data_IF_526448735736
#
_entry.id   IF_526448735736
#
_cell.length_a   1.000
_cell.length_b   1.000
_cell.length_c   1.000
_cell.angle_alpha   90.00
_cell.angle_beta   90.00
_cell.angle_gamma   90.00
#
_symmetry.space_group_name_H-M   'P 1'
#
loop_
_entity.id
_entity.type
_entity.pdbx_description
1 polymer ?
#
# COMPACT_ATOMS: atom_id res chain seq x y z
N UNK A 1 -12.69 0.71 19.18
CA UNK A 1 -14.13 -0.24 18.17
C UNK A 1 -13.45 -1.61 18.80
N UNK A 2 -14.49 -2.05 19.14
CA UNK A 2 -14.17 -3.57 19.59
C UNK A 2 -14.39 -5.03 19.64
N UNK A 3 -15.26 -4.66 18.00
CA UNK A 3 -16.11 -5.71 17.19
C UNK A 3 -15.64 -4.99 15.75
N UNK A 4 -16.38 -5.51 14.65
CA UNK A 4 -16.17 -4.89 13.40
C UNK A 4 -17.33 -4.34 12.92
N UNK A 5 -18.49 -4.37 13.60
CA UNK A 5 -19.66 -4.16 13.73
C UNK A 5 -19.63 -2.49 14.53
N UNK A 6 -19.06 -2.19 15.77
CA UNK A 6 -18.32 -0.87 15.89
C UNK A 6 -17.58 -0.38 15.57
N UNK A 7 -17.01 -1.17 14.71
CA UNK A 7 -15.90 0.16 13.82
C UNK A 7 -16.88 0.57 12.41
N UNK A 8 -17.57 -0.83 11.71
CA UNK A 8 -18.80 -0.10 10.66
C UNK A 8 -19.74 1.05 11.20
N UNK A 9 -19.73 1.15 12.36
CA UNK A 9 -21.13 1.86 12.75
C UNK A 9 -20.50 3.52 13.28
N UNK A 10 -19.01 3.34 13.56
CA UNK A 10 -18.58 4.57 13.54
C UNK A 10 -18.63 5.53 12.50
N UNK A 11 -17.32 4.15 11.64
CA UNK A 11 -17.14 5.14 9.82
C UNK A 11 -19.16 5.32 9.38
N UNK A 12 -19.91 4.55 9.27
CA UNK A 12 -21.07 4.97 8.69
C UNK A 12 -21.85 6.06 9.52
N UNK A 13 -21.39 6.87 10.49
CA UNK A 13 -21.86 7.96 10.84
C UNK A 13 -21.26 8.94 9.64
N UNK A 14 -20.51 8.83 8.74
CA UNK A 14 -20.51 9.78 7.76
C UNK A 14 -21.71 9.92 6.92
N UNK A 15 -22.64 9.19 6.89
CA UNK A 15 -23.78 9.48 5.84
C UNK A 15 -24.89 10.11 6.96
N UNK A 16 -24.80 10.11 8.08
CA UNK A 16 -25.80 10.41 9.23
C UNK A 16 -26.73 11.74 8.59
N UNK A 17 -25.48 12.96 7.92
CA UNK A 17 -26.67 13.87 8.06
C UNK A 17 -26.67 14.17 6.71
N UNK A 18 -26.20 13.46 5.20
CA UNK A 18 -26.32 13.36 4.26
C UNK A 18 -27.53 13.77 3.45
N UNK A 19 -28.21 14.33 2.47
CA UNK A 19 -29.22 14.14 1.73
C UNK A 19 -28.83 13.62 0.35
N UNK A 20 -30.08 14.12 -0.85
CA UNK A 20 -30.22 13.77 -1.57
C UNK A 20 -29.03 15.13 -2.67
N UNK A 21 -28.76 15.90 -2.28
CA UNK A 21 -27.46 16.93 -2.66
C UNK A 21 -25.95 16.41 -2.56
N UNK A 22 -25.82 15.25 -1.51
CA UNK A 22 -24.87 14.90 -1.32
C UNK A 22 -24.37 13.76 -1.89
N UNK A 23 -23.54 13.28 -1.91
CA UNK A 23 -23.02 11.73 -2.79
C UNK A 23 -22.29 10.93 -1.53
N UNK A 24 -21.92 9.80 -1.76
CA UNK A 24 -21.37 8.12 -0.76
C UNK A 24 -20.72 7.73 -2.34
N UNK A 25 -19.76 7.67 -2.14
CA UNK A 25 -18.91 6.35 -2.83
C UNK A 25 -18.45 5.24 -1.94
N UNK A 26 -19.09 3.87 -2.64
CA UNK A 26 -19.08 2.77 -2.24
C UNK A 26 -18.35 2.31 -2.40
N UNK A 27 -17.26 0.97 -1.89
CA UNK A 27 -16.90 -0.02 -2.97
C UNK A 27 -17.38 -1.34 -2.56
N UNK A 28 -18.34 -1.54 -3.76
CA UNK A 28 -19.07 -2.78 -3.94
C UNK A 28 -18.78 -3.84 -3.97
N UNK A 29 -17.55 -4.43 -3.51
CA UNK A 29 -17.13 -5.76 -3.32
C UNK A 29 -17.56 -5.79 -2.19
N UNK A 30 -17.32 -4.93 -1.11
CA UNK A 30 -17.16 -5.16 0.04
C UNK A 30 -18.93 -5.39 0.51
N UNK A 31 -19.00 -6.62 1.35
CA UNK A 31 -20.15 -7.27 1.37
C UNK A 31 -21.07 -6.68 2.21
N UNK A 32 -20.64 -5.97 3.14
CA UNK A 32 -21.06 -4.96 4.56
C UNK A 32 -21.74 -3.65 3.83
N UNK A 33 -20.20 -3.22 3.03
CA UNK A 33 -21.14 -2.02 2.47
C UNK A 33 -22.42 -1.88 1.08
N UNK A 34 -22.51 -3.27 0.92
CA UNK A 34 -23.91 -3.69 0.30
C UNK A 34 -25.24 -3.24 1.04
N UNK A 35 -25.32 -3.54 2.03
CA UNK A 35 -25.98 -3.35 3.34
C UNK A 35 -26.10 -2.30 4.01
N UNK A 36 -25.47 -1.56 3.11
CA UNK A 36 -25.62 0.14 3.92
C UNK A 36 -26.88 0.54 3.50
N UNK A 37 -27.83 1.37 4.25
CA UNK A 37 -28.88 2.04 3.43
C UNK A 37 -27.99 3.03 3.32
N UNK A 38 -28.83 3.78 1.80
CA UNK A 38 -28.11 5.16 1.44
C UNK A 38 -29.35 5.83 0.54
N UNK A 39 -30.95 5.30 1.04
CA UNK A 39 -31.70 5.84 0.43
C UNK A 39 -32.08 7.48 0.30
N UNK A 40 -31.40 7.73 1.40
CA UNK A 40 -31.51 9.08 1.67
C UNK A 40 -30.00 10.14 0.76
N UNK A 41 -29.55 9.19 0.39
CA UNK A 41 -28.01 10.08 -0.61
C UNK A 41 -27.32 9.52 -1.65
N UNK A 42 -26.98 10.23 -3.05
CA UNK A 42 -27.16 9.97 -3.94
C UNK A 42 -25.56 9.01 -3.79
N UNK A 43 -25.75 7.42 -4.26
CA UNK A 43 -24.53 6.48 -4.47
C UNK A 43 -24.30 6.32 -5.70
N UNK A 44 -22.95 6.58 -5.56
CA UNK A 44 -21.92 5.95 -6.52
C UNK A 44 -21.20 4.79 -6.07
N UNK A 45 -21.51 3.32 -7.05
CA UNK A 45 -20.80 2.35 -6.82
C UNK A 45 -19.68 1.68 -7.23
N UNK A 46 -18.71 1.31 -6.59
CA UNK A 46 -17.12 0.44 -7.63
C UNK A 46 -17.03 -0.53 -7.61
N UNK A 47 -16.74 -0.78 -8.32
CA UNK A 47 -16.59 -2.59 -8.73
C UNK A 47 -15.29 -3.07 -9.66
N UNK A 48 -14.50 -3.82 -9.00
CA UNK A 48 -13.34 -4.49 -10.37
C UNK A 48 -13.80 -5.77 -10.14
N UNK A 49 -15.08 -6.03 -9.61
CA UNK A 49 -15.23 -7.78 -9.96
C UNK A 49 -16.34 -7.76 -10.64
N UNK A 50 -17.45 -6.67 -10.57
CA UNK A 50 -18.86 -7.26 -11.01
C UNK A 50 -18.68 -5.56 -12.34
N UNK A 51 -19.24 -5.82 -13.15
CA UNK A 51 -19.51 -5.27 -14.30
C UNK A 51 -20.82 -4.12 -14.16
N UNK A 52 -20.93 -3.27 -13.56
CA UNK A 52 -22.47 -2.30 -13.18
C UNK A 52 -23.46 -1.86 -13.89
N UNK A 53 -24.15 -1.90 -13.58
CA UNK A 53 -25.65 -1.32 -14.75
C UNK A 53 -25.47 0.26 -14.58
N UNK A 54 -25.14 0.71 -13.22
CA UNK A 54 -24.70 1.85 -12.75
C UNK A 54 -23.69 1.69 -11.97
N UNK A 55 -22.43 2.95 -12.09
CA UNK A 55 -21.33 3.29 -11.12
C UNK A 55 -20.19 3.39 -12.01
N UNK A 56 -19.31 2.99 -11.77
CA UNK A 56 -18.02 2.55 -11.88
C UNK A 56 -17.56 1.55 -11.92
N UNK A 57 -16.77 0.55 -12.63
CA UNK A 57 -16.11 -0.86 -12.68
C UNK A 57 -15.06 -0.86 -13.72
N UNK A 58 -14.41 -2.30 -13.60
CA UNK A 58 -13.34 -2.67 -14.26
C UNK A 58 -13.77 -3.20 -15.36
N UNK A 59 -13.53 -3.08 -16.83
CA UNK A 59 -13.65 -3.79 -17.92
C UNK A 59 -12.61 -3.66 -18.60
N UNK A 60 -12.05 -4.79 -18.94
CA UNK A 60 -10.72 -5.12 -20.00
C UNK A 60 -9.73 -4.28 -19.28
N UNK A 61 -8.98 -4.07 -18.57
CA UNK A 61 -8.17 -2.85 -17.72
C UNK A 61 -8.36 -1.75 -18.73
N UNK A 62 -9.88 -1.82 -18.37
CA UNK A 62 -10.57 0.05 -18.40
C UNK A 62 -11.04 0.54 -17.04
N UNK A 63 -11.07 1.22 -16.39
CA UNK A 63 -12.45 1.97 -15.14
C UNK A 63 -13.08 2.53 -16.13
N UNK A 64 -14.12 2.41 -15.82
CA UNK A 64 -15.51 2.81 -16.98
C UNK A 64 -16.55 3.63 -16.09
N UNK A 65 -17.25 4.75 -16.43
CA UNK A 65 -18.05 5.13 -16.11
C UNK A 65 -19.29 4.84 -16.46
N UNK A 66 -20.59 4.41 -16.05
CA UNK A 66 -21.47 4.25 -16.34
C UNK A 66 -22.95 5.17 -15.57
N UNK A 67 -23.81 5.46 -16.41
CA UNK A 67 -24.68 6.28 -15.75
C UNK A 67 -26.12 6.47 -17.17
N UNK A 68 -27.10 5.34 -16.73
CA UNK A 68 -28.21 4.91 -17.88
C UNK A 68 -27.49 5.08 -19.26
N UNK A 69 -27.83 5.64 -20.31
CA UNK A 69 -27.28 5.67 -21.29
C UNK A 69 -25.88 5.72 -21.51
N UNK A 70 -25.33 6.45 -20.68
CA UNK A 70 -23.85 7.14 -20.54
C UNK A 70 -23.03 6.00 -20.61
N UNK A 71 -21.91 5.88 -21.08
CA UNK A 71 -21.21 4.90 -20.96
C UNK A 71 -20.01 5.38 -21.56
N UNK A 72 -18.92 5.71 -20.53
CA UNK A 72 -17.50 6.26 -20.76
C UNK A 72 -15.89 5.62 -20.23
N UNK A 73 -15.36 5.08 -21.01
CA UNK A 73 -13.77 4.52 -20.84
C UNK A 73 -13.10 5.88 -19.75
N UNK A 74 -12.87 5.66 -18.41
CA UNK A 74 -11.94 6.87 -18.35
C UNK A 74 -10.78 7.09 -18.03
N UNK A 75 -10.33 5.66 -17.45
CA UNK A 75 -8.75 5.07 -17.01
C UNK A 75 -8.25 4.04 -18.03
N UNK A 76 -7.24 3.65 -18.65
CA UNK A 76 -6.49 2.65 -19.00
C UNK A 76 -5.78 2.54 -18.04
N UNK A 77 -5.71 1.29 -17.68
CA UNK A 77 -5.00 0.87 -15.76
C UNK A 77 -3.59 0.06 -16.17
N UNK A 78 -3.34 -0.36 -17.78
CA UNK A 78 -2.27 -0.39 -18.00
C UNK A 78 -1.11 0.54 -18.28
N UNK A 79 -1.88 2.01 -18.55
CA UNK A 79 -1.10 3.16 -18.35
C UNK A 79 -0.98 3.65 -16.62
N UNK A 80 -1.11 3.22 -15.72
CA UNK A 80 -1.39 3.46 -14.16
C UNK A 80 -0.02 3.28 -13.62
N UNK A 81 0.83 4.45 -13.31
CA UNK A 81 2.10 3.72 -12.66
C UNK A 81 1.97 3.05 -11.11
N UNK A 82 0.92 3.44 -10.50
CA UNK A 82 0.38 2.67 -9.28
C UNK A 82 0.38 1.22 -9.09
N UNK A 83 0.93 0.40 -8.19
CA UNK A 83 1.05 -1.24 -8.59
C UNK A 83 -0.38 -1.40 -7.70
N UNK A 84 -0.78 -2.61 -7.95
CA UNK A 84 -1.98 -3.52 -7.00
C UNK A 84 -3.44 -2.98 -7.10
N UNK A 85 -4.11 -4.00 -6.63
CA UNK A 85 -5.64 -4.12 -6.78
C UNK A 85 -6.46 -2.59 -6.04
N UNK A 86 -5.36 -2.71 -5.14
CA UNK A 86 -5.86 -1.56 -4.03
C UNK A 86 -5.88 0.00 -4.23
N UNK A 87 -4.89 0.24 -5.13
CA UNK A 87 -4.76 1.20 -6.23
C UNK A 87 -6.01 1.68 -7.39
N UNK A 88 -6.38 0.64 -7.88
CA UNK A 88 -7.60 0.70 -8.98
C UNK A 88 -8.37 1.13 -7.94
N UNK A 89 -9.17 0.69 -7.27
CA UNK A 89 -10.24 1.29 -6.03
C UNK A 89 -9.77 2.64 -6.23
N UNK A 90 -9.16 3.22 -5.19
CA UNK A 90 -8.16 4.33 -5.20
C UNK A 90 -8.46 5.42 -6.25
N UNK A 91 -8.00 4.88 -7.27
CA UNK A 91 -8.21 5.79 -8.84
C UNK A 91 -9.70 5.45 -9.07
N UNK A 92 -10.48 4.27 -9.48
CA UNK A 92 -12.24 4.22 -8.98
C UNK A 92 -12.85 5.61 -8.32
N UNK A 93 -12.29 5.63 -6.78
CA UNK A 93 -12.91 6.68 -6.09
C UNK A 93 -12.45 8.10 -6.44
N UNK A 94 -11.45 8.63 -7.19
CA UNK A 94 -11.17 9.54 -7.79
C UNK A 94 -11.58 9.88 -8.85
N UNK A 95 -12.03 9.49 -9.71
CA UNK A 95 -13.33 8.82 -10.70
C UNK A 95 -14.70 9.87 -10.34
N UNK A 96 -14.82 9.07 -9.37
CA UNK A 96 -15.90 9.27 -8.75
C UNK A 96 -16.47 10.16 -8.26
N UNK A 97 -15.42 10.94 -7.21
CA UNK A 97 -15.41 12.43 -7.45
C UNK A 97 -15.11 13.57 -8.27
N UNK A 98 -14.43 12.77 -9.26
CA UNK A 98 -13.86 14.25 -10.22
C UNK A 98 -15.97 13.98 -11.25
N UNK A 99 -16.01 12.63 -11.90
CA UNK A 99 -17.84 13.18 -12.33
C UNK A 99 -18.79 13.88 -10.95
N UNK A 100 -18.56 13.83 -9.70
CA UNK A 100 -19.53 14.71 -8.87
C UNK A 100 -19.37 16.18 -8.82
N UNK A 101 -17.84 16.25 -8.74
CA UNK A 101 -16.95 17.86 -8.65
C UNK A 101 -17.32 18.33 -10.27
N UNK A 102 -17.25 17.46 -11.43
CA UNK A 102 -17.83 17.95 -13.06
C UNK A 102 -16.47 18.37 -13.50
N UNK A 103 -15.02 17.63 -12.68
CA UNK A 103 -14.14 17.89 -13.27
C UNK A 103 -13.33 17.28 -14.89
N UNK A 104 -13.23 17.86 -15.45
CA UNK A 104 -12.81 17.13 -17.03
C UNK A 104 -11.90 15.86 -16.91
N UNK A 105 -12.69 14.65 -17.05
CA UNK A 105 -12.45 13.66 -16.94
C UNK A 105 -10.78 13.35 -17.66
N UNK A 106 -10.64 14.00 -19.36
CA UNK A 106 -9.36 13.56 -20.08
C UNK A 106 -8.05 14.08 -19.34
N UNK A 107 -8.50 15.43 -18.24
CA UNK A 107 -7.24 16.04 -17.35
C UNK A 107 -6.93 15.47 -15.68
N UNK A 108 -7.92 14.93 -15.47
CA UNK A 108 -7.99 14.35 -14.21
C UNK A 108 -7.17 12.51 -14.57
N UNK A 109 -7.22 12.01 -15.88
CA UNK A 109 -6.81 10.96 -16.63
C UNK A 109 -5.22 11.02 -16.75
N UNK A 110 -5.17 12.09 -17.15
CA UNK A 110 -3.41 12.77 -18.06
C UNK A 110 -2.92 12.75 -16.23
N UNK A 111 -3.18 13.01 -15.37
CA UNK A 111 -3.02 13.25 -13.70
C UNK A 111 -2.51 12.09 -13.11
N UNK A 112 -3.52 10.90 -13.60
CA UNK A 112 -3.73 9.93 -13.00
C UNK A 112 -2.19 8.72 -13.32
N UNK A 113 -2.19 8.72 -14.97
CA UNK A 113 -1.36 8.36 -15.32
C UNK A 113 0.28 8.99 -15.32
N UNK A 114 0.13 10.15 -14.70
CA UNK A 114 1.61 10.79 -14.35
C UNK A 114 2.07 10.64 -12.71
N UNK A 115 0.65 10.54 -11.88
CA UNK A 115 0.83 10.04 -10.45
C UNK A 115 1.94 9.10 -10.36
N UNK A 116 2.96 9.32 -9.44
CA UNK A 116 4.10 8.47 -9.36
C UNK A 116 3.70 7.43 -7.49
N UNK A 117 2.90 7.51 -6.71
CA UNK A 117 2.64 7.47 -5.96
C UNK A 117 2.89 8.56 -4.66
N UNK A 118 2.40 7.83 -3.49
CA UNK A 118 2.90 9.16 -2.09
C UNK A 118 4.86 8.95 -2.24
N UNK A 119 5.12 9.62 -1.77
CA UNK A 119 6.87 9.76 -1.30
C UNK A 119 6.69 8.34 0.67
N UNK A 120 7.60 7.16 0.43
CA UNK A 120 7.54 6.37 1.49
C UNK A 120 6.49 5.59 1.67
N UNK A 121 5.66 5.50 0.54
CA UNK A 121 4.40 4.48 0.69
C UNK A 121 4.95 4.03 -1.18
N UNK A 122 5.42 2.48 -0.58
CA UNK A 122 5.72 1.53 -1.99
C UNK A 122 6.32 2.62 -2.88
N UNK A 123 7.13 3.78 -2.47
CA UNK A 123 8.11 4.85 -3.81
C UNK A 123 9.25 3.59 -4.46
N UNK A 124 9.28 3.63 -5.68
CA UNK A 124 10.12 3.15 -6.28
C UNK A 124 11.56 3.99 -6.64
N UNK A 125 12.50 3.48 -5.93
CA UNK A 125 13.99 4.28 -5.43
C UNK A 125 15.01 4.68 -6.96
N UNK A 126 15.60 3.03 -6.78
CA UNK A 126 16.60 3.08 -7.87
C UNK A 126 16.45 1.59 -8.11
N UNK A 127 17.10 0.80 -9.63
CA UNK A 127 17.10 0.06 -10.14
C UNK A 127 19.00 0.24 -9.88
N UNK A 128 19.65 -1.32 -9.12
CA UNK A 128 20.95 -1.07 -8.88
C UNK A 128 21.23 -2.48 -9.28
N UNK A 129 22.16 -2.69 -10.47
CA UNK A 129 22.56 -4.02 -10.92
C UNK A 129 21.53 -4.94 -10.70
N UNK A 130 20.31 -4.89 -11.42
CA UNK A 130 19.28 -5.94 -11.41
C UNK A 130 18.35 -5.83 -9.96
N UNK A 131 18.54 -5.08 -8.98
CA UNK A 131 17.74 -5.53 -8.13
C UNK A 131 16.78 -4.03 -7.50
N UNK A 132 15.60 -3.92 -7.66
CA UNK A 132 14.93 -3.20 -7.65
C UNK A 132 14.74 -2.34 -5.99
N UNK A 133 15.08 -1.36 -5.45
CA UNK A 133 14.95 -0.68 -3.87
C UNK A 133 13.41 0.43 -3.84
N UNK A 134 12.71 -0.22 -2.91
CA UNK A 134 11.06 0.23 -2.58
C UNK A 134 11.25 1.03 -1.13
N UNK A 135 10.82 2.34 -1.00
CA UNK A 135 10.51 2.03 0.19
C UNK A 135 9.06 2.86 0.55
N UNK A 136 8.88 1.70 1.39
CA UNK A 136 7.55 2.12 2.11
C UNK A 136 7.72 1.94 3.61
N UNK A 137 8.55 3.29 3.96
CA UNK A 137 8.83 3.89 5.23
C UNK A 137 7.65 3.76 6.28
N UNK A 138 6.53 4.34 5.34
CA UNK A 138 5.39 4.63 6.04
C UNK A 138 4.75 3.24 6.66
N UNK A 139 4.96 2.26 6.38
CA UNK A 139 4.52 0.59 6.79
C UNK A 139 4.97 0.98 8.12
N UNK A 140 4.65 1.28 8.90
CA UNK A 140 4.99 1.59 10.23
C UNK A 140 3.96 0.07 11.03
N UNK A 141 3.08 -0.56 11.10
CA UNK A 141 2.58 -1.99 11.23
C UNK A 141 2.73 -3.25 10.48
N UNK A 142 2.46 -4.33 11.04
CA UNK A 142 2.53 -5.21 10.15
C UNK A 142 1.75 -5.77 8.95
N UNK A 143 0.22 -5.21 9.34
CA UNK A 143 -0.51 -5.12 8.25
C UNK A 143 -0.29 -4.29 7.42
N UNK A 144 0.68 -3.02 7.19
CA UNK A 144 0.88 -2.52 5.93
C UNK A 144 2.12 -3.19 5.09
N UNK A 145 2.51 -3.42 6.34
CA UNK A 145 4.09 -4.62 5.19
C UNK A 145 3.70 -5.42 4.75
N UNK A 146 2.26 -6.59 5.22
CA UNK A 146 1.86 -7.40 4.75
C UNK A 146 1.67 -7.11 3.16
N UNK A 147 1.04 -5.95 2.62
CA UNK A 147 0.47 -5.53 1.64
C UNK A 147 1.53 -4.80 1.16
N UNK A 148 2.72 -4.39 1.28
CA UNK A 148 3.45 -4.28 1.16
C UNK A 148 4.72 -5.22 -0.23
N UNK A 149 4.51 -6.42 0.84
CA UNK A 149 5.19 -7.56 0.72
C UNK A 149 4.21 -8.18 -0.75
N UNK A 150 3.13 -7.84 -0.76
CA UNK A 150 1.95 -8.33 -2.07
C UNK A 150 1.80 -7.50 -2.84
N UNK A 151 2.55 -6.28 -3.11
CA UNK A 151 2.50 -5.40 -4.21
C UNK A 151 4.09 -5.20 -5.04
N UNK A 152 4.86 -6.08 -4.51
CA UNK A 152 5.98 -6.13 -4.82
C UNK A 152 6.43 -7.31 -5.86
N UNK A 153 7.74 -7.48 -6.34
CA UNK A 153 7.65 -9.24 -7.09
C UNK A 153 8.35 -9.56 -5.84
N UNK A 154 8.24 -11.13 -6.09
CA UNK A 154 9.01 -12.54 -5.19
C UNK A 154 10.48 -11.93 -4.99
N UNK A 155 11.28 -12.95 -3.88
CA UNK A 155 12.59 -12.91 -3.40
C UNK A 155 12.87 -11.73 -2.93
N UNK A 156 12.16 -11.07 -2.02
CA UNK A 156 12.26 -9.91 -1.40
C UNK A 156 13.01 -10.01 -0.25
N UNK A 157 14.51 -8.96 0.21
CA UNK A 157 15.16 -8.59 0.86
C UNK A 157 14.71 -7.26 1.60
N UNK A 158 13.92 -7.69 2.73
CA UNK A 158 13.05 -6.91 3.62
C UNK A 158 13.82 -6.07 5.16
N UNK A 159 13.75 -4.91 4.90
CA UNK A 159 14.25 -4.10 6.35
C UNK A 159 13.46 -4.56 7.29
N UNK A 160 12.83 -4.68 8.28
CA UNK A 160 11.81 -4.54 9.37
C UNK A 160 12.56 -4.35 10.94
N UNK A 161 12.06 -3.32 11.32
CA UNK A 161 11.78 -2.84 13.07
C UNK A 161 11.58 -1.77 13.35
N UNK A 162 12.27 -0.83 14.80
CA UNK A 162 12.10 0.53 14.83
C UNK A 162 11.92 0.77 15.87
N UNK A 163 10.99 1.11 16.42
CA UNK A 163 10.55 1.24 18.17
C UNK A 163 9.21 0.42 18.67
N UNK A 164 9.57 0.11 19.60
CA UNK A 164 9.02 -1.06 20.17
C UNK A 164 7.48 -0.37 20.83
N UNK A 165 6.41 -0.86 19.94
CA UNK A 165 4.77 -0.64 20.61
C UNK A 165 4.61 -1.70 21.12
N UNK A 166 5.25 -2.67 21.37
CA UNK A 166 4.93 -4.14 21.94
C UNK A 166 3.75 -4.58 21.06
N UNK A 167 3.87 -4.71 19.96
CA UNK A 167 3.41 -5.43 18.53
C UNK A 167 3.38 -6.68 18.40
N UNK A 168 2.61 -7.87 18.34
CA UNK A 168 3.37 -8.90 17.82
C UNK A 168 3.32 -9.09 15.89
N UNK A 169 4.52 -9.72 15.81
CA UNK A 169 4.75 -10.02 14.35
C UNK A 169 4.66 -11.33 13.83
N UNK A 170 4.21 -11.94 14.79
CA UNK A 170 3.62 -13.54 14.19
C UNK A 170 3.10 -13.94 12.73
N UNK A 171 2.04 -13.51 12.60
CA UNK A 171 1.10 -12.76 11.52
C UNK A 171 2.07 -12.54 10.31
N UNK A 172 2.60 -11.15 10.32
CA UNK A 172 3.64 -10.99 9.09
C UNK A 172 4.64 -11.80 8.94
N UNK A 173 5.35 -12.59 9.73
CA UNK A 173 6.36 -13.30 9.56
C UNK A 173 5.91 -15.06 8.81
N UNK A 174 4.47 -15.56 9.39
CA UNK A 174 3.88 -16.36 9.02
C UNK A 174 3.78 -16.51 7.22
N UNK A 175 3.22 -15.22 7.05
CA UNK A 175 2.53 -14.36 6.47
C UNK A 175 3.53 -14.27 4.98
N UNK A 176 4.94 -13.70 5.12
CA UNK A 176 5.86 -13.76 4.48
C UNK A 176 6.86 -14.57 3.86
N UNK A 177 6.70 -15.89 4.51
CA UNK A 177 7.89 -16.87 4.69
C UNK A 177 8.37 -17.61 3.34
N UNK A 178 7.25 -17.80 2.02
CA UNK A 178 7.47 -17.82 0.62
C UNK A 178 7.80 -16.48 -0.22
N UNK A 179 7.80 -15.40 0.40
CA UNK A 179 8.32 -13.94 -0.58
C UNK A 179 9.19 -13.71 -0.41
N UNK A 180 9.97 -13.42 0.88
CA UNK A 180 11.05 -13.21 1.92
C UNK A 180 12.12 -14.06 1.83
N UNK A 181 13.03 -13.29 0.85
CA UNK A 181 14.28 -14.26 0.90
C UNK A 181 15.31 -14.41 1.89
N UNK A 182 14.96 -13.10 2.71
CA UNK A 182 15.80 -12.40 3.86
C UNK A 182 15.39 -11.13 4.86
N UNK A 183 15.57 -11.10 5.96
CA UNK A 183 15.34 -10.47 7.09
C UNK A 183 16.55 -9.93 7.28
N UNK A 184 16.45 -8.55 7.34
CA UNK A 184 17.43 -7.36 8.45
C UNK A 184 16.60 -6.48 8.85
N UNK A 185 17.18 -6.88 10.27
CA UNK A 185 16.72 -6.02 11.63
C UNK A 185 16.74 -5.21 12.18
N UNK A 186 16.34 -4.08 12.22
CA UNK A 186 17.12 -2.83 13.07
C UNK A 186 16.19 -2.29 14.42
N UNK A 187 16.68 -1.49 15.18
CA UNK A 187 16.14 -0.12 16.40
C UNK A 187 15.18 -1.50 17.43
N UNK A 188 14.79 -0.55 18.06
CA UNK A 188 14.44 -1.37 19.39
C UNK A 188 13.53 -2.92 19.32
N UNK A 189 13.13 -2.76 18.20
CA UNK A 189 12.25 -4.22 18.00
C UNK A 189 13.24 -5.37 17.30
N UNK A 190 14.49 -5.45 16.42
CA UNK A 190 15.63 -5.96 16.08
C UNK A 190 15.84 -7.12 16.63
N UNK A 191 15.96 -7.12 17.89
CA UNK A 191 16.16 -8.78 18.42
C UNK A 191 14.42 -9.69 18.42
N UNK A 192 13.47 -8.85 19.26
CA UNK A 192 11.92 -9.58 18.87
C UNK A 192 12.11 -9.89 17.78
N UNK A 193 11.95 -9.74 16.73
CA UNK A 193 11.78 -9.85 14.98
C UNK A 193 12.70 -10.70 15.12
N UNK A 194 13.79 -10.75 15.31
CA UNK A 194 14.83 -11.47 14.92
C UNK A 194 14.94 -12.91 15.55
N UNK A 195 14.54 -13.22 16.89
CA UNK A 195 13.99 -14.17 17.68
C UNK A 195 12.88 -14.99 17.04
N UNK A 196 12.25 -14.39 16.71
CA UNK A 196 10.47 -14.80 15.71
C UNK A 196 10.46 -15.30 14.79
N UNK A 197 11.16 -14.70 13.89
CA UNK A 197 11.84 -15.12 12.45
C UNK A 197 12.65 -16.44 12.68
N UNK A 198 13.49 -16.65 13.52
CA UNK A 198 14.75 -17.74 13.86
C UNK A 198 13.30 -19.15 14.48
N UNK A 199 12.32 -18.44 15.22
CA UNK A 199 11.26 -19.77 15.54
C UNK A 199 10.50 -20.33 14.84
N UNK A 200 9.87 -19.19 13.52
CA UNK A 200 9.27 -19.69 12.69
C UNK A 200 10.21 -20.57 11.43
N UNK A 201 11.41 -20.72 11.32
CA UNK A 201 12.35 -21.12 10.44
C UNK A 201 12.83 -20.67 9.70
N UNK A 202 13.10 -19.17 9.36
CA UNK A 202 13.86 -18.28 8.48
C UNK A 202 15.16 -18.75 8.88
N UNK A 203 16.14 -18.55 7.84
CA UNK A 203 17.10 -19.26 7.64
C UNK A 203 18.31 -18.05 7.63
N UNK A 204 17.62 -16.66 6.75
CA UNK A 204 18.42 -15.63 6.20
C UNK A 204 18.02 -14.23 7.47
N UNK A 205 18.03 -14.51 8.20
CA UNK A 205 17.72 -13.52 9.42
C UNK A 205 18.90 -12.82 10.02
N UNK A 206 19.04 -11.65 10.17
CA UNK A 206 20.41 -10.32 10.13
C UNK A 206 20.04 -9.53 11.12
N UNK A 207 20.50 -9.34 12.02
CA UNK A 207 20.59 -7.97 13.00
C UNK A 207 21.50 -6.82 12.66
N UNK A 208 21.23 -5.35 12.60
CA UNK A 208 21.92 -4.27 12.50
C UNK A 208 21.67 -3.43 13.38
N UNK A 209 22.86 -3.08 13.69
CA UNK A 209 22.98 -1.84 14.84
C UNK A 209 22.46 -0.23 14.37
N UNK A 210 22.61 0.32 13.18
CA UNK A 210 22.30 1.06 13.09
C UNK A 210 21.50 1.00 11.25
N UNK A 211 20.69 1.80 11.07
CA UNK A 211 19.59 2.02 10.09
C UNK A 211 20.93 1.99 8.47
N UNK A 212 21.56 2.68 8.27
CA UNK A 212 22.64 2.33 7.40
C UNK A 212 23.07 1.31 6.85
N UNK A 213 23.54 0.32 8.02
CA UNK A 213 24.19 -1.05 8.53
C UNK A 213 23.22 -1.87 7.70
N UNK A 214 21.98 -1.37 7.76
CA UNK A 214 20.96 -2.55 7.34
C UNK A 214 20.79 -2.47 6.17
N UNK A 215 20.40 -1.09 5.42
CA UNK A 215 20.64 -0.78 3.59
C UNK A 215 21.87 -1.59 3.32
N UNK A 216 22.72 -1.26 3.80
CA UNK A 216 24.24 -2.04 3.51
C UNK A 216 24.37 -3.47 3.34
N UNK A 217 23.50 -3.90 4.50
CA UNK A 217 23.64 -5.55 4.15
C UNK A 217 22.76 -6.04 3.27
N UNK A 218 21.53 -5.38 3.22
CA UNK A 218 20.63 -5.55 1.83
C UNK A 218 21.27 -5.55 0.42
N UNK A 219 22.39 -4.41 0.38
CA UNK A 219 22.79 -4.57 -0.91
C UNK A 219 23.59 -5.86 -1.07
N UNK A 220 24.41 -6.42 0.34
CA UNK A 220 25.08 -7.41 0.43
C UNK A 220 24.28 -8.49 -0.19
N UNK A 221 23.14 -8.66 0.08
CA UNK A 221 22.45 -10.07 -0.29
C UNK A 221 21.64 -10.11 -1.28
N UNK A 222 21.27 -8.82 -1.74
CA UNK A 222 20.68 -9.26 -2.78
C UNK A 222 21.63 -9.40 -3.91
N UNK A 223 20.80 -10.23 -5.00
CA UNK A 223 21.17 -10.30 -6.35
C UNK A 223 20.18 -9.75 -7.39
N UNK A 224 20.69 -9.97 -8.73
CA UNK A 224 19.93 -9.61 -9.88
C UNK A 224 18.63 -10.40 -9.68
N UNK A 225 17.35 -9.34 -9.91
CA UNK A 225 16.23 -10.35 -9.79
C UNK A 225 15.39 -9.97 -8.70
N UNK A 226 15.84 -9.77 -7.36
CA UNK A 226 15.19 -9.27 -5.76
C UNK A 226 14.77 -8.15 -5.83
N UNK A 227 14.23 -8.24 -4.96
CA UNK A 227 13.62 -6.82 -4.67
C UNK A 227 14.14 -6.79 -2.79
N UNK A 228 14.81 -5.30 -3.04
CA UNK A 228 14.75 -4.38 -1.55
C UNK A 228 14.24 -4.04 -1.28
N UNK A 229 13.22 -4.06 0.11
CA UNK A 229 12.32 -3.45 0.54
C UNK A 229 12.41 -3.05 2.06
N UNK A 230 12.10 -1.18 2.15
CA UNK A 230 11.86 -0.77 3.49
C UNK A 230 11.03 -0.95 3.95
N UNK A 231 10.06 -2.00 4.62
CA UNK A 231 8.94 -1.88 5.25
C UNK A 231 8.65 -2.22 6.80
N UNK A 232 8.96 -1.56 7.62
CA UNK A 232 9.85 -1.55 9.14
C UNK A 232 8.89 -2.17 9.64
N UNK A 233 7.18 -2.23 9.49
CA UNK A 233 6.47 -2.89 10.63
C UNK A 233 6.10 -2.00 11.61
N UNK A 234 7.02 -1.18 11.96
CA UNK A 234 7.43 -0.67 13.21
C UNK A 234 7.56 0.87 13.31
N UNK A 235 7.25 1.52 13.59
CA UNK A 235 7.14 3.01 13.98
C UNK A 235 8.85 3.85 14.33
N UNK A 236 9.16 4.99 13.71
CA UNK A 236 10.39 5.25 13.25
C UNK A 236 11.13 5.75 14.17
N UNK A 237 10.21 6.13 15.41
CA UNK A 237 10.91 6.52 17.00
C UNK A 237 11.71 5.84 17.20
N UNK A 238 12.73 6.41 17.88
CA UNK A 238 14.03 6.13 19.11
C UNK A 238 15.18 6.60 17.60
N UNK A 239 15.18 6.32 16.42
CA UNK A 239 15.82 6.09 15.53
C UNK A 239 15.97 7.45 14.66
N UNK A 240 14.57 8.02 14.75
CA UNK A 240 14.26 9.36 13.65
C UNK A 240 12.62 9.89 14.21
N UNK A 241 13.04 10.92 13.91
CA UNK A 241 11.85 11.86 14.12
C UNK A 241 10.53 11.67 13.78
N UNK A 242 10.45 11.14 12.55
CA UNK A 242 9.48 10.83 11.47
C UNK A 242 9.74 9.70 10.58
N UNK A 243 8.30 9.15 9.94
CA UNK A 243 8.48 8.17 8.90
C UNK A 243 9.51 8.61 7.52
N UNK A 244 9.23 10.27 7.64
CA UNK A 244 9.50 11.14 6.07
C UNK A 244 11.07 10.78 6.37
N UNK A 245 11.76 11.24 7.51
CA UNK A 245 12.91 11.02 7.92
C UNK A 245 13.80 9.66 7.33
N UNK A 246 13.21 8.71 8.21
CA UNK A 246 13.37 7.65 7.49
C UNK A 246 13.53 7.19 6.60
N UNK A 247 12.59 7.69 5.65
CA UNK A 247 12.22 7.53 4.36
C UNK A 247 13.41 8.09 3.39
N UNK A 248 13.73 9.24 4.13
CA UNK A 248 14.63 9.99 3.21
C UNK A 248 15.84 9.66 3.10
N UNK A 249 16.77 9.02 4.96
CA UNK A 249 18.15 8.53 4.67
C UNK A 249 17.59 7.35 4.07
N UNK A 250 16.46 6.21 3.79
CA UNK A 250 16.91 5.46 2.64
C UNK A 250 17.06 5.61 1.32
N UNK A 251 16.06 6.61 0.98
CA UNK A 251 17.00 7.17 -0.44
C UNK A 251 17.89 7.80 -0.69
N UNK A 252 18.65 8.42 0.46
CA UNK A 252 19.40 9.24 0.47
C UNK A 252 21.13 7.85 0.54
N UNK A 253 21.10 6.85 1.22
CA UNK A 253 21.57 5.76 1.34
C UNK A 253 21.64 5.03 -0.18
N UNK A 254 20.08 4.53 -0.58
CA UNK A 254 20.32 3.80 -2.03
C UNK A 254 20.77 4.55 -3.26
N UNK A 255 20.52 5.81 -3.22
CA UNK A 255 21.23 6.86 -4.12
C UNK A 255 23.02 6.72 -4.43
N UNK A 256 23.01 6.70 -3.36
CA UNK A 256 25.11 6.54 -3.36
C UNK A 256 25.14 5.31 -3.30
N UNK A 257 24.34 3.96 -3.49
CA UNK A 257 25.36 2.80 -4.03
C UNK A 257 25.36 3.07 -5.43
N UNK A 258 26.37 2.07 -5.44
CA UNK A 258 27.37 2.25 -7.05
C UNK A 258 26.92 0.90 -7.24
N UNK A 259 26.44 0.51 -8.69
CA UNK A 259 26.31 -0.87 -9.17
C UNK A 259 27.53 -1.69 -8.93
N UNK A 260 27.64 -2.92 -8.39
CA UNK A 260 28.96 -3.41 -8.72
C UNK A 260 28.89 -4.06 -9.77
#
# INVERSE_FOLDING_TARGET
HKTVDNYMNAKMKIIKNQDENDYIVLNWDDAHLREVDTSNVNTIKCSILDELEEGIFLKNDKIVYKNGSLEIEVIDTTKVKLLGKHNIYNIMFVVAVSVIMKIDLNKMAETIYNFQGLEHRLEFVKNISGVNYYNDSKGTNPDSTIKAIDAVEENIVIILGGYDKKIDFTELLEYSKDKVKAIVTVGETKYKIYNKALELGYEEVYVAEEFKEAVLKCKEIAQSGDTVLLSPASASWGMFKSYEERGNEFKSIVNSLEGN
#
